data_IF_201597581322
#
_entry.id   IF_201597581322
#
_cell.length_a   1.000
_cell.length_b   1.000
_cell.length_c   1.000
_cell.angle_alpha   90.00
_cell.angle_beta   90.00
_cell.angle_gamma   90.00
#
_symmetry.space_group_name_H-M   'P 1'
#
loop_
_entity.id
_entity.type
_entity.pdbx_description
1 polymer ?
#
# COMPACT_ATOMS: atom_id res chain seq x y z
N UNK A 1 19.05 -12.83 1.49
CA UNK A 1 19.12 -11.68 0.64
C UNK A 1 18.45 -12.25 -0.85
N UNK A 2 17.12 -12.28 -0.61
CA UNK A 2 16.38 -12.59 -2.11
C UNK A 2 15.04 -12.43 -2.13
N UNK A 3 13.91 -11.78 -1.28
CA UNK A 3 12.93 -11.42 -1.53
C UNK A 3 12.11 -9.59 -1.11
N UNK A 4 12.87 -9.04 -0.71
CA UNK A 4 12.92 -7.47 -0.53
C UNK A 4 11.83 -6.65 -1.53
N UNK A 5 12.11 -7.43 -3.02
CA UNK A 5 11.42 -6.70 -3.78
C UNK A 5 9.83 -6.83 -3.56
N UNK A 6 9.47 -7.42 -2.78
CA UNK A 6 8.08 -7.12 -2.46
C UNK A 6 7.87 -6.74 -0.96
N UNK A 7 8.84 -6.44 -0.48
CA UNK A 7 8.41 -6.31 1.03
C UNK A 7 8.75 -4.81 1.29
N UNK A 8 9.22 -3.64 0.08
CA UNK A 8 8.77 -2.49 -0.07
C UNK A 8 8.44 -1.57 1.45
N UNK A 9 6.80 -1.88 1.49
CA UNK A 9 5.92 -1.49 2.29
C UNK A 9 6.40 -1.79 3.97
N UNK A 10 6.55 -3.93 4.21
CA UNK A 10 7.06 -3.83 5.68
C UNK A 10 8.35 -3.00 5.41
N UNK A 11 9.66 -2.80 5.08
CA UNK A 11 10.50 -2.35 5.26
C UNK A 11 10.21 -0.88 5.57
N UNK A 12 9.73 0.03 4.96
CA UNK A 12 9.44 1.80 5.43
C UNK A 12 8.43 1.99 6.42
N UNK A 13 7.68 0.59 6.99
CA UNK A 13 7.08 1.62 8.14
C UNK A 13 7.79 0.08 9.45
N UNK A 14 9.00 -0.11 9.24
CA UNK A 14 9.27 -0.94 10.37
C UNK A 14 9.61 -2.38 10.38
N UNK A 15 8.66 -3.09 9.73
CA UNK A 15 8.47 -4.10 9.55
C UNK A 15 9.10 -5.30 9.34
N UNK A 16 10.44 -5.29 8.44
CA UNK A 16 11.11 -5.72 7.46
C UNK A 16 12.27 -6.31 8.25
N UNK A 17 13.21 -6.73 7.32
CA UNK A 17 14.42 -7.24 8.20
C UNK A 17 14.92 -6.10 8.74
N UNK A 18 15.89 -6.51 10.19
CA UNK A 18 15.99 -4.81 10.93
C UNK A 18 17.01 -4.24 10.65
N UNK A 19 18.68 -4.65 9.48
CA UNK A 19 19.34 -4.07 9.09
C UNK A 19 18.93 -3.11 8.01
N UNK A 20 17.60 -3.50 7.61
CA UNK A 20 17.47 -2.63 6.27
C UNK A 20 16.12 -1.72 7.03
N UNK A 21 15.45 -2.23 7.51
CA UNK A 21 13.95 -1.31 8.19
C UNK A 21 14.39 -0.52 9.39
N UNK A 22 15.56 -0.65 9.88
CA UNK A 22 16.23 0.59 11.03
C UNK A 22 17.32 0.90 10.97
N UNK A 23 17.29 1.27 9.24
CA UNK A 23 18.95 1.56 8.96
C UNK A 23 19.22 2.84 9.67
N UNK A 24 20.94 3.16 10.34
CA UNK A 24 21.03 4.00 11.22
C UNK A 24 19.68 4.49 12.31
N UNK A 25 19.50 3.54 12.63
CA UNK A 25 18.46 3.71 13.82
C UNK A 25 17.44 4.78 13.68
N UNK A 26 16.86 5.10 12.26
CA UNK A 26 16.07 5.78 11.78
C UNK A 26 14.39 5.70 11.49
N UNK A 27 14.26 4.38 11.67
CA UNK A 27 12.49 3.41 11.33
C UNK A 27 11.77 3.80 12.79
N UNK A 28 10.64 3.80 12.10
CA UNK A 28 10.01 3.41 11.12
C UNK A 28 10.21 5.20 10.51
N UNK A 29 10.47 4.79 8.85
CA UNK A 29 10.66 5.99 7.65
C UNK A 29 9.63 6.41 7.47
N UNK A 30 8.26 5.52 7.10
CA UNK A 30 6.86 6.36 7.13
C UNK A 30 5.94 5.28 7.93
N UNK A 31 5.17 6.36 9.18
CA UNK A 31 3.75 5.93 9.82
C UNK A 31 2.55 5.45 8.60
N UNK A 32 2.15 4.32 8.89
CA UNK A 32 1.29 3.53 8.58
C UNK A 32 0.00 4.59 8.01
N UNK A 33 -0.56 5.62 8.60
CA UNK A 33 -1.30 6.39 8.04
C UNK A 33 -0.98 7.43 7.15
N UNK A 34 -0.14 7.62 7.19
CA UNK A 34 1.04 8.39 5.94
C UNK A 34 0.92 7.61 4.27
N UNK A 35 0.48 6.27 4.72
CA UNK A 35 0.79 5.42 3.05
C UNK A 35 -0.46 5.41 2.68
N UNK A 36 -0.05 5.15 1.31
CA UNK A 36 -1.78 4.73 0.32
C UNK A 36 -0.26 3.59 -0.30
N UNK A 37 -1.32 2.85 -0.60
CA UNK A 37 -1.26 1.68 -1.66
C UNK A 37 -2.14 1.25 -2.79
N UNK A 38 -1.55 1.52 -4.14
CA UNK A 38 -2.52 1.38 -5.08
C UNK A 38 -1.83 0.33 -6.15
N UNK A 39 -3.40 -0.59 -6.80
CA UNK A 39 -3.09 -1.29 -7.59
C UNK A 39 -2.67 -3.05 -6.87
N UNK A 40 -3.28 -2.78 -5.87
CA UNK A 40 -3.38 -4.58 -5.48
C UNK A 40 -4.48 -4.86 -5.71
N UNK A 41 -4.05 -5.95 -5.97
CA UNK A 41 -5.34 -7.13 -6.23
C UNK A 41 -6.67 -7.59 -5.30
N UNK A 42 -7.45 -7.68 -5.76
CA UNK A 42 -8.67 -8.12 -4.90
C UNK A 42 -8.56 -9.25 -4.23
N UNK A 43 -8.09 -9.88 -4.12
CA UNK A 43 -7.74 -11.81 -4.18
C UNK A 43 -6.03 -11.85 -3.29
N UNK A 44 -5.52 -10.71 -3.18
CA UNK A 44 -4.43 -10.46 -2.35
C UNK A 44 -4.23 -10.85 -0.87
N UNK A 45 -3.64 -12.21 -0.58
CA UNK A 45 -3.95 -12.69 1.16
C UNK A 45 -3.29 -11.43 1.94
N UNK A 46 -2.52 -10.39 1.72
CA UNK A 46 -1.96 -9.73 2.30
C UNK A 46 -3.29 -8.38 2.74
N UNK A 47 -4.36 -8.37 1.68
CA UNK A 47 -4.98 -6.82 1.70
C UNK A 47 -5.79 -6.87 3.31
N UNK A 48 -6.28 -7.76 4.05
CA UNK A 48 -7.59 -7.19 5.02
C UNK A 48 -5.67 -7.21 5.85
N UNK A 49 -5.12 -7.66 6.54
CA UNK A 49 -3.81 -7.29 7.41
C UNK A 49 -3.68 -5.59 7.01
N UNK A 50 -3.19 -5.90 5.81
CA UNK A 50 -2.64 -4.31 5.58
C UNK A 50 -3.43 -2.93 5.53
N UNK A 51 -4.99 -3.35 5.72
CA UNK A 51 -5.84 -2.90 5.82
C UNK A 51 -6.27 -2.57 7.62
N UNK A 52 -5.83 -3.61 8.15
CA UNK A 52 -6.00 -3.64 9.88
C UNK A 52 -4.87 -3.40 10.35
N UNK A 53 -4.22 -2.51 9.28
CA UNK A 53 -2.78 -1.21 10.27
C UNK A 53 -3.23 -0.03 10.20
N UNK A 54 -4.27 -0.03 9.15
CA UNK A 54 -4.47 1.89 8.90
C UNK A 54 -4.11 2.39 7.51
N UNK A 55 -3.49 1.31 7.18
CA UNK A 55 -2.86 1.79 5.44
C UNK A 55 -3.70 2.04 4.72
N UNK A 56 -4.29 2.93 3.55
CA UNK A 56 -5.24 3.09 2.76
C UNK A 56 -4.42 2.25 1.92
N UNK A 57 -5.58 1.39 1.04
CA UNK A 57 -5.41 0.51 -0.40
C UNK A 57 -6.35 0.54 -0.82
N UNK A 58 -5.88 0.92 -1.83
CA UNK A 58 -7.10 1.05 -3.14
C UNK A 58 -6.61 -0.26 -4.15
N UNK A 59 -7.39 -1.66 -4.30
CA UNK A 59 -6.84 -2.41 -4.97
C UNK A 59 -7.23 -1.86 -6.79
N UNK A 60 -6.93 -2.63 -7.63
CA UNK A 60 -7.38 -2.49 -9.21
C UNK A 60 -8.54 -2.34 -9.49
N UNK A 61 -9.73 -3.28 -8.95
CA UNK A 61 -10.85 -2.94 -9.59
C UNK A 61 -11.75 -1.47 -8.85
N UNK A 62 -10.96 -1.76 -7.86
CA UNK A 62 -11.65 -0.28 -6.68
C UNK A 62 -11.09 1.25 -7.75
N UNK A 63 -9.97 1.11 -8.67
CA UNK A 63 -9.46 1.88 -9.12
C UNK A 63 -10.15 2.23 -10.74
N UNK A 64 -10.65 1.16 -11.35
CA UNK A 64 -10.93 0.72 -12.33
C UNK A 64 -12.57 1.39 -12.35
N UNK A 65 -13.09 0.88 -11.10
CA UNK A 65 -14.28 1.65 -11.17
C UNK A 65 -14.24 2.86 -10.55
N UNK A 66 -13.36 3.84 -9.98
CA UNK A 66 -13.39 5.09 -9.48
C UNK A 66 -12.79 5.83 -10.97
N UNK A 67 -12.12 5.46 -11.49
CA UNK A 67 -11.99 5.95 -13.07
C UNK A 67 -13.13 6.23 -13.84
N UNK A 68 -14.25 5.12 -14.21
CA UNK A 68 -15.54 4.76 -14.83
C UNK A 68 -16.51 5.82 -14.52
N UNK A 69 -16.74 5.55 -13.15
CA UNK A 69 -16.96 6.71 -12.51
C UNK A 69 -17.05 8.41 -12.31
N UNK A 70 -15.79 8.96 -12.69
CA UNK A 70 -15.62 9.95 -12.52
C UNK A 70 -15.67 10.75 -14.29
N UNK A 71 -15.01 9.47 -15.38
CA UNK A 71 -15.58 9.91 -16.69
C UNK A 71 -16.64 10.07 -16.86
N UNK A 72 -17.90 8.94 -16.55
CA UNK A 72 -19.21 8.98 -16.29
C UNK A 72 -20.05 10.74 -15.53
N UNK A 73 -19.44 11.14 -14.50
CA UNK A 73 -19.55 12.21 -14.05
C UNK A 73 -19.26 13.74 -14.76
N UNK A 74 -18.28 13.56 -15.63
CA UNK A 74 -17.75 14.40 -16.46
C UNK A 74 -18.25 14.49 -18.03
N UNK A 75 -19.12 13.59 -18.39
CA UNK A 75 -19.69 13.24 -19.48
C UNK A 75 -21.21 13.34 -19.59
N UNK A 76 -21.82 14.15 -18.36
CA UNK A 76 -23.19 14.28 -17.86
C UNK A 76 -23.14 15.43 -17.20
N UNK A 77 -21.90 16.20 -17.06
CA UNK A 77 -22.02 17.81 -16.98
C UNK A 77 -21.67 18.55 -17.92
#
# INVERSE_FOLDING_TARGET
MGASAGEGTAIVTGRGQPDIADIDGLGPYCRDGDLVILGVRDHDEQLDEVRGLGITVHTTPEIAAAITDTLVAALRG
#
